data_IF_823891479378
#
_entry.id   IF_823891479378
#
_cell.length_a   1.000
_cell.length_b   1.000
_cell.length_c   1.000
_cell.angle_alpha   90.00
_cell.angle_beta   90.00
_cell.angle_gamma   90.00
#
_symmetry.space_group_name_H-M   'P 1'
#
loop_
_entity.id
_entity.type
_entity.pdbx_description
1 polymer ?
#
# COMPACT_ATOMS: atom_id res chain seq x y z
N UNK A 1 7.64 9.92 1.16
CA UNK A 1 8.72 9.71 2.09
C UNK A 1 10.30 10.01 0.80
N UNK A 2 9.87 9.17 -0.48
CA UNK A 2 10.57 8.99 -1.45
C UNK A 2 11.68 10.32 -1.59
N UNK A 3 10.78 11.70 -1.45
CA UNK A 3 11.76 12.78 -2.17
C UNK A 3 12.26 13.05 -0.69
N UNK A 4 12.26 13.29 0.15
CA UNK A 4 13.07 13.04 1.46
C UNK A 4 14.24 12.29 1.57
N UNK A 5 14.05 11.00 1.15
CA UNK A 5 15.56 10.27 0.96
C UNK A 5 16.24 10.30 0.18
N UNK A 6 15.55 11.02 -0.88
CA UNK A 6 16.89 11.74 -1.97
C UNK A 6 17.29 13.08 -2.04
N UNK A 7 16.96 14.03 -1.39
CA UNK A 7 17.62 15.29 -0.77
C UNK A 7 18.43 14.56 0.22
N UNK A 8 18.17 13.98 1.27
CA UNK A 8 19.27 13.59 2.10
C UNK A 8 20.36 12.47 1.33
N UNK A 9 20.10 11.78 0.42
CA UNK A 9 21.04 11.14 -0.48
C UNK A 9 22.11 12.27 -1.21
N UNK A 10 21.81 13.28 -1.39
CA UNK A 10 22.23 14.42 -2.27
C UNK A 10 23.44 15.04 -1.58
N UNK A 11 22.93 15.59 0.23
CA UNK A 11 23.31 16.19 1.06
C UNK A 11 24.93 15.28 1.82
N UNK A 12 24.18 14.33 2.04
CA UNK A 12 25.12 13.16 2.56
C UNK A 12 26.66 12.49 1.47
N UNK A 13 26.11 12.99 -0.19
CA UNK A 13 26.78 12.26 -1.12
C UNK A 13 28.23 12.50 -1.52
N UNK A 14 29.27 13.36 -0.40
CA UNK A 14 30.44 13.63 -0.19
C UNK A 14 31.00 12.89 1.29
N UNK A 15 30.29 12.07 2.28
CA UNK A 15 30.39 11.99 2.96
C UNK A 15 30.13 10.45 3.40
N UNK A 16 30.33 9.74 2.08
CA UNK A 16 30.71 8.31 1.70
C UNK A 16 29.51 7.62 2.41
N UNK A 17 28.41 7.67 3.12
CA UNK A 17 27.44 7.49 3.69
C UNK A 17 26.45 7.27 2.53
N UNK A 18 26.01 5.64 2.42
CA UNK A 18 24.98 5.22 1.96
C UNK A 18 23.06 5.44 2.12
N UNK A 19 22.77 6.10 1.45
CA UNK A 19 21.07 6.03 2.06
C UNK A 19 20.47 5.25 0.95
N UNK A 20 19.95 4.07 1.05
CA UNK A 20 19.00 3.17 0.90
C UNK A 20 17.67 3.15 1.01
N UNK A 21 16.32 2.83 0.10
CA UNK A 21 15.29 2.52 0.75
C UNK A 21 14.88 1.32 -0.04
N UNK A 22 14.24 0.62 0.62
CA UNK A 22 13.94 -0.87 0.66
C UNK A 22 11.87 -0.93 0.30
N UNK A 23 11.42 -0.89 -0.69
CA UNK A 23 10.21 -1.57 -0.59
C UNK A 23 9.91 -3.31 -1.12
N UNK A 24 9.82 -3.76 0.07
CA UNK A 24 9.52 -5.13 0.19
C UNK A 24 8.00 -5.11 -0.49
N UNK A 25 8.00 -6.18 -0.58
CA UNK A 25 6.47 -7.25 -0.88
C UNK A 25 5.80 -7.53 0.20
N UNK A 26 4.69 -8.37 0.06
CA UNK A 26 3.96 -8.86 1.53
C UNK A 26 5.11 -9.77 2.40
N UNK A 27 5.49 -10.04 3.28
CA UNK A 27 6.27 -10.25 4.43
C UNK A 27 5.44 -11.15 5.08
N UNK A 28 5.35 -12.62 5.11
CA UNK A 28 5.40 -13.41 6.29
C UNK A 28 5.66 -13.29 7.88
N UNK A 29 5.32 -11.65 8.75
CA UNK A 29 5.69 -11.53 9.68
C UNK A 29 4.71 -11.14 10.99
N UNK A 30 4.97 -11.18 11.70
CA UNK A 30 3.83 -11.83 13.42
C UNK A 30 2.85 -10.66 14.01
N UNK A 31 3.64 -9.27 12.80
CA UNK A 31 2.64 -7.68 12.68
C UNK A 31 1.27 -7.98 12.71
N UNK A 32 0.68 -8.87 11.86
CA UNK A 32 -0.67 -9.48 11.13
C UNK A 32 -1.42 -9.87 12.16
N UNK A 33 -0.71 -10.97 13.10
CA UNK A 33 -1.27 -11.43 14.07
C UNK A 33 -1.64 -10.58 14.93
N UNK A 34 -0.80 -9.60 15.16
CA UNK A 34 -0.79 -8.67 16.41
C UNK A 34 -1.81 -7.41 15.55
N UNK A 35 -1.90 -7.17 14.46
CA UNK A 35 -2.74 -5.93 14.26
C UNK A 35 -4.46 -6.52 14.38
N UNK A 36 -5.11 -4.99 15.15
CA UNK A 36 -5.92 -4.80 15.41
C UNK A 36 -6.96 -4.75 14.47
N UNK A 37 -8.32 -5.34 14.01
CA UNK A 37 -9.50 -5.14 13.31
C UNK A 37 -9.93 -3.77 13.09
N UNK A 38 -10.88 -3.25 12.57
CA UNK A 38 -11.22 -1.78 12.83
C UNK A 38 -12.14 -1.90 13.91
N UNK A 39 -12.72 -3.04 14.46
CA UNK A 39 -13.48 -3.23 15.67
C UNK A 39 -12.70 -2.98 17.11
N UNK A 40 -11.34 -3.25 16.79
CA UNK A 40 -10.49 -3.85 17.88
C UNK A 40 -10.03 -5.44 18.20
N UNK A 41 -10.86 -6.04 17.89
CA UNK A 41 -10.93 -7.79 17.27
C UNK A 41 -9.28 -8.11 16.44
N UNK A 42 -8.92 -9.14 17.40
CA UNK A 42 -7.51 -9.49 16.43
C UNK A 42 -7.87 -10.11 15.49
N UNK A 43 -7.45 -9.83 14.66
CA UNK A 43 -7.79 -10.49 13.11
C UNK A 43 -7.09 -11.76 12.97
N UNK A 44 -7.48 -13.09 13.52
CA UNK A 44 -7.34 -14.03 13.05
C UNK A 44 -7.11 -14.85 11.84
N UNK A 45 -7.54 -14.75 10.96
CA UNK A 45 -6.73 -15.37 9.10
C UNK A 45 -7.10 -14.19 8.47
N UNK A 46 -5.94 -15.08 7.63
CA UNK A 46 -5.37 -13.99 6.71
C UNK A 46 -6.48 -13.93 5.42
N UNK A 47 -6.66 -12.43 4.96
CA UNK A 47 -7.39 -13.38 3.44
C UNK A 47 -6.57 -13.53 2.27
N UNK A 48 -5.10 -13.32 2.14
CA UNK A 48 -3.70 -13.48 1.83
C UNK A 48 -3.35 -15.22 1.29
N UNK A 49 -3.16 -15.41 0.52
CA UNK A 49 -2.28 -16.91 0.56
C UNK A 49 -1.38 -17.04 0.74
N UNK A 50 -0.41 -17.32 2.10
CA UNK A 50 0.08 -17.46 3.03
C UNK A 50 1.52 -18.01 1.88
N UNK A 51 1.63 -18.94 1.48
CA UNK A 51 2.42 -19.89 0.21
C UNK A 51 2.79 -19.14 -0.54
N UNK A 52 2.52 -17.51 -0.69
CA UNK A 52 2.54 -16.15 -1.71
C UNK A 52 3.56 -15.76 -1.20
N UNK A 53 3.34 -15.59 0.12
CA UNK A 53 4.25 -14.71 1.30
C UNK A 53 6.17 -15.06 1.17
N UNK A 54 7.01 -13.41 0.96
CA UNK A 54 8.14 -13.74 1.74
C UNK A 54 8.42 -14.17 3.10
N UNK A 55 9.55 -14.97 3.46
CA UNK A 55 9.66 -14.93 4.40
C UNK A 55 10.20 -13.77 5.22
N UNK A 56 10.79 -13.61 6.78
CA UNK A 56 10.95 -12.41 7.06
C UNK A 56 12.46 -12.46 6.73
N UNK A 57 12.94 -13.52 7.04
CA UNK A 57 14.19 -14.10 6.88
C UNK A 57 15.12 -13.74 5.59
N UNK A 58 14.39 -14.28 4.53
CA UNK A 58 13.91 -14.22 3.02
C UNK A 58 14.40 -12.38 2.89
N UNK A 59 13.79 -12.27 3.34
CA UNK A 59 13.24 -10.09 3.15
C UNK A 59 14.68 -9.62 3.80
N UNK A 60 15.24 -9.70 5.10
CA UNK A 60 16.59 -9.51 5.72
C UNK A 60 17.51 -10.11 4.98
N UNK A 61 17.87 -11.01 3.96
CA UNK A 61 18.97 -11.23 3.77
C UNK A 61 19.13 -10.80 2.36
N UNK A 62 17.72 -10.25 1.63
CA UNK A 62 17.76 -9.43 0.55
C UNK A 62 18.04 -8.07 0.97
N UNK A 63 17.95 -7.39 2.18
CA UNK A 63 18.33 -6.27 2.42
C UNK A 63 19.82 -6.30 3.14
N UNK A 64 20.39 -7.03 3.57
CA UNK A 64 21.93 -7.27 3.75
C UNK A 64 22.41 -7.37 2.50
N UNK A 65 22.25 -8.25 1.50
CA UNK A 65 22.89 -7.85 0.23
C UNK A 65 22.87 -6.59 -0.61
N UNK A 66 21.74 -6.32 -0.24
CA UNK A 66 21.70 -4.36 -1.16
C UNK A 66 22.69 -3.38 -0.47
N UNK A 67 22.53 -3.76 1.06
CA UNK A 67 23.69 -2.73 1.18
C UNK A 67 24.99 -3.16 1.58
N UNK A 68 25.23 -3.98 1.14
CA UNK A 68 26.50 -4.55 1.17
C UNK A 68 27.06 -4.09 -0.59
N UNK A 69 26.12 -4.12 -1.54
CA UNK A 69 26.13 -3.73 -2.56
C UNK A 69 25.93 -1.86 -3.44
N UNK A 70 26.03 -1.09 -1.72
CA UNK A 70 25.68 0.18 -1.90
C UNK A 70 24.63 0.38 -2.94
N UNK A 71 23.37 -0.16 -2.68
CA UNK A 71 22.42 0.47 -3.52
C UNK A 71 21.04 1.39 -3.41
N UNK A 72 20.83 2.33 -4.14
CA UNK A 72 20.23 3.65 -3.75
C UNK A 72 18.51 2.42 -3.24
N UNK A 73 18.39 1.87 -4.47
CA UNK A 73 16.70 1.52 -3.84
C UNK A 73 16.34 -0.38 -4.23
N UNK A 74 15.54 -0.76 -3.48
CA UNK A 74 15.26 -2.38 -3.36
C UNK A 74 13.57 -2.20 -3.49
N UNK A 75 13.37 -2.93 -4.72
CA UNK A 75 12.08 -3.63 -5.22
C UNK A 75 12.35 -4.67 -4.96
N UNK A 76 11.23 -5.40 -4.51
CA UNK A 76 11.82 -7.32 -4.01
C UNK A 76 10.69 -7.88 -4.77
N UNK A 77 9.52 -7.43 -5.12
CA UNK A 77 8.47 -8.23 -5.62
C UNK A 77 8.67 -7.70 -7.30
N UNK A 78 8.56 -8.74 -8.24
CA UNK A 78 8.39 -8.48 -9.51
C UNK A 78 7.49 -8.14 -10.01
N UNK A 79 6.03 -7.67 -9.65
CA UNK A 79 4.74 -6.75 -9.82
C UNK A 79 5.58 -5.62 -9.12
N UNK A 80 5.64 -5.20 -8.73
CA UNK A 80 6.58 -3.83 -7.97
C UNK A 80 7.48 -3.14 -8.90
N UNK A 81 8.22 -4.15 -9.47
CA UNK A 81 9.34 -3.88 -10.34
C UNK A 81 8.85 -3.67 -12.10
N UNK A 82 7.89 -4.48 -12.16
CA UNK A 82 7.43 -3.87 -13.56
C UNK A 82 5.85 -2.98 -12.97
N UNK A 83 5.63 -2.39 -11.97
CA UNK A 83 4.60 -1.16 -11.69
C UNK A 83 5.55 -0.15 -11.96
N UNK A 84 6.36 0.12 -11.60
CA UNK A 84 8.05 1.22 -11.35
C UNK A 84 8.34 1.23 -12.64
N UNK A 85 8.25 0.00 -13.29
CA UNK A 85 8.38 0.53 -14.86
C UNK A 85 7.24 1.23 -15.73
N UNK A 86 6.53 0.29 -15.41
CA UNK A 86 5.06 1.01 -16.46
C UNK A 86 4.75 2.61 -16.13
N UNK A 87 4.93 2.62 -14.38
CA UNK A 87 4.85 4.07 -14.20
C UNK A 87 5.58 5.29 -14.91
N UNK A 88 6.87 4.53 -15.27
CA UNK A 88 7.98 5.54 -16.03
C UNK A 88 7.64 5.57 -17.51
N UNK A 89 6.68 5.47 -18.02
CA UNK A 89 6.29 5.39 -19.19
C UNK A 89 4.88 5.88 -19.52
N UNK A 90 4.04 4.90 -18.80
CA UNK A 90 2.49 5.06 -19.53
C UNK A 90 1.63 5.79 -17.43
N UNK A 91 2.50 6.85 -16.62
CA UNK A 91 1.65 6.55 -15.29
C UNK A 91 0.26 6.72 -15.21
N UNK A 92 -0.41 7.51 -16.20
CA UNK A 92 -2.64 7.56 -15.95
C UNK A 92 -2.85 6.25 -16.40
N UNK A 93 -2.07 5.25 -17.25
CA UNK A 93 -2.75 3.96 -17.43
C UNK A 93 -2.64 3.16 -15.89
N UNK A 94 -1.41 3.24 -15.45
CA UNK A 94 -1.02 2.60 -13.77
C UNK A 94 -1.87 2.99 -13.34
N UNK A 95 -2.53 4.17 -12.73
CA UNK A 95 -3.50 5.07 -11.98
C UNK A 95 -4.28 4.39 -12.37
N UNK A 96 -5.07 3.93 -13.77
CA UNK A 96 -6.32 3.74 -13.73
C UNK A 96 -6.38 1.58 -13.51
N UNK A 97 -5.47 1.45 -13.22
CA UNK A 97 -5.32 -0.14 -13.23
C UNK A 97 -5.41 -0.58 -11.55
N UNK A 98 -4.54 0.61 -11.10
CA UNK A 98 -4.41 0.47 -9.30
C UNK A 98 -5.95 0.93 -8.93
N UNK A 99 -6.42 1.81 -9.64
CA UNK A 99 -8.06 2.27 -8.75
C UNK A 99 -9.00 1.08 -9.44
N UNK A 100 -9.10 0.19 -10.46
CA UNK A 100 -9.24 -1.17 -10.78
C UNK A 100 -9.17 -1.92 -9.62
N UNK A 101 -7.58 -2.27 -9.60
CA UNK A 101 -7.77 -3.26 -8.75
C UNK A 101 -8.22 -3.12 -7.04
N UNK A 102 -8.06 -2.20 -6.27
CA UNK A 102 -8.31 -1.47 -5.33
C UNK A 102 -10.27 -1.38 -5.09
N UNK A 103 -10.72 -1.35 -6.35
CA UNK A 103 -12.30 -1.45 -6.49
C UNK A 103 -12.86 -2.57 -6.64
N UNK A 104 -12.05 -3.51 -6.88
CA UNK A 104 -12.24 -4.82 -7.11
C UNK A 104 -11.90 -6.06 -6.00
N UNK A 105 -11.18 -5.65 -4.62
CA UNK A 105 -11.29 -6.00 -3.53
C UNK A 105 -12.37 -6.49 -2.68
N UNK A 106 -12.43 -7.45 -1.86
CA UNK A 106 -13.67 -7.79 -0.91
C UNK A 106 -13.44 -6.38 0.45
N UNK A 107 -14.61 -5.87 0.30
CA UNK A 107 -14.64 -4.16 1.43
C UNK A 107 -14.34 -2.96 0.70
N UNK A 108 -14.01 -3.06 -0.70
CA UNK A 108 -13.30 -1.56 -0.93
C UNK A 108 -13.99 -0.57 -0.86
N UNK A 109 -14.25 0.68 -0.39
CA UNK A 109 -14.86 1.66 0.11
C UNK A 109 -15.12 2.61 -1.71
N UNK A 110 -14.43 2.28 -2.08
CA UNK A 110 -14.27 2.52 -3.62
C UNK A 110 -15.18 2.04 -4.77
N UNK A 111 -15.92 0.83 -4.15
CA UNK A 111 -16.80 -0.04 -5.34
C UNK A 111 -18.16 1.13 -4.69
N UNK A 112 -18.48 1.72 -6.22
CA UNK A 112 -19.61 2.56 -6.09
C UNK A 112 -20.85 1.95 -5.68
N UNK A 113 -21.17 2.76 -4.30
CA UNK A 113 -22.69 2.20 -3.77
C UNK A 113 -23.67 2.81 -5.14
N UNK A 114 -24.05 1.72 -5.59
CA UNK A 114 -25.17 1.77 -6.49
C UNK A 114 -26.41 1.98 -5.21
N UNK A 115 -26.39 3.05 -5.64
CA UNK A 115 -28.05 3.68 -4.07
C UNK A 115 -28.60 3.20 -4.85
N UNK A 116 -29.18 2.01 -4.58
CA UNK A 116 -30.38 1.12 -4.36
C UNK A 116 -31.53 2.73 -3.99
N UNK A 117 -32.01 3.05 -4.63
CA UNK A 117 -33.60 3.60 -4.72
C UNK A 117 -34.40 2.55 -4.31
N UNK A 118 -34.68 2.56 -2.99
CA UNK A 118 -35.56 1.44 -2.94
C UNK A 118 -36.27 2.46 -1.65
N UNK A 119 -36.97 3.13 -1.71
CA UNK A 119 -37.87 3.82 -1.14
C UNK A 119 -38.74 2.69 -0.14
N UNK A 120 -38.19 2.21 0.81
CA UNK A 120 -39.08 2.03 1.87
C UNK A 120 -39.58 2.75 3.16
N UNK A 121 -40.75 3.73 2.80
CA UNK A 121 -41.14 4.55 3.74
C UNK A 121 -41.41 4.53 5.04
N UNK A 122 -40.55 5.55 6.08
CA UNK A 122 -40.99 5.67 7.27
C UNK A 122 -41.56 7.12 7.49
N UNK A 123 -42.15 7.29 8.26
CA UNK A 123 -43.00 8.42 8.41
C UNK A 123 -42.42 9.42 9.09
N UNK A 124 -41.51 10.64 8.60
CA UNK A 124 -41.99 12.28 9.10
C UNK A 124 -40.88 12.68 10.40
N UNK A 125 -40.18 13.49 10.81
CA UNK A 125 -40.88 14.91 9.67
C UNK A 125 -39.12 15.93 9.62
N UNK A 126 -38.98 16.22 8.89
CA UNK A 126 -38.15 17.38 7.90
C UNK A 126 -37.49 18.12 9.39
N UNK A 127 -35.96 17.84 9.38
CA UNK A 127 -35.59 19.25 9.67
C UNK A 127 -34.29 20.37 8.56
N UNK A 128 -34.70 20.68 7.94
CA UNK A 128 -33.96 21.99 7.25
C UNK A 128 -32.71 21.91 8.16
N UNK A 129 -30.94 21.94 7.52
CA UNK A 129 -30.21 22.79 7.93
C UNK A 129 -28.88 22.86 7.00
N UNK A 130 -29.48 24.69 7.03
CA UNK A 130 -29.02 24.97 5.57
C UNK A 130 -27.73 26.01 6.15
N UNK A 131 -26.95 26.28 4.95
CA UNK A 131 -25.78 26.89 5.03
C UNK A 131 -24.50 26.67 5.56
N UNK A 132 -22.96 25.92 5.03
CA UNK A 132 -22.13 27.20 3.97
C UNK A 132 -22.08 28.45 4.82
N UNK A 133 -20.88 28.60 5.78
CA UNK A 133 -19.54 29.25 5.83
C UNK A 133 -18.66 28.66 5.44
#
# INVERSE_FOLDING_TARGET
>A
MQGFLESLRIELLEEGVNVMWVSPGFVASNIRNTALSADGSAQTETPLNESKLMSAEECARRILKAIAQRKRTVIMTTQGKLTVWMNKFFPGWVDRQVYKHFANEADSPLKKSTITTNDQQTNTPSYIFSRRV
#
